data_IF_991472226223
#
_entry.id   IF_991472226223
#
_cell.length_a   1.000
_cell.length_b   1.000
_cell.length_c   1.000
_cell.angle_alpha   90.00
_cell.angle_beta   90.00
_cell.angle_gamma   90.00
#
_symmetry.space_group_name_H-M   'P 1'
#
loop_
_entity.id
_entity.type
_entity.pdbx_description
1 polymer ?
#
# COMPACT_ATOMS: atom_id res chain seq x y z
N UNK A 1 -21.28 29.62 1.76
CA UNK A 1 -20.52 29.51 0.31
C UNK A 1 -20.85 28.22 -0.66
N UNK A 2 -20.89 28.67 -1.92
CA UNK A 2 -20.99 27.90 -2.93
C UNK A 2 -20.03 26.95 -3.62
N UNK A 3 -20.41 25.80 -4.43
CA UNK A 3 -19.39 24.79 -4.37
C UNK A 3 -18.93 25.28 -5.85
N UNK A 4 -19.12 26.11 -6.14
CA UNK A 4 -19.18 26.81 -7.68
C UNK A 4 -17.99 27.72 -7.82
N UNK A 5 -17.29 28.14 -6.80
CA UNK A 5 -16.48 29.62 -7.09
C UNK A 5 -14.67 29.14 -7.51
N UNK A 6 -14.17 27.51 -7.16
CA UNK A 6 -13.19 27.04 -7.57
C UNK A 6 -13.18 25.96 -8.24
N UNK A 7 -12.21 25.82 -9.03
CA UNK A 7 -11.93 24.60 -10.21
C UNK A 7 -11.46 23.38 -9.43
N UNK A 8 -11.47 22.37 -9.62
CA UNK A 8 -10.61 21.38 -9.09
C UNK A 8 -9.55 21.16 -8.38
N UNK A 9 -8.68 21.77 -7.20
CA UNK A 9 -7.61 22.03 -7.01
C UNK A 9 -7.00 20.42 -6.24
N UNK A 10 -6.11 20.04 -7.32
CA UNK A 10 -5.61 19.08 -6.63
C UNK A 10 -3.92 19.31 -6.02
N UNK A 11 -4.27 18.94 -4.50
CA UNK A 11 -4.34 17.94 -4.02
C UNK A 11 -5.31 18.20 -2.87
N UNK A 12 -6.36 18.83 -2.94
CA UNK A 12 -6.96 19.37 -2.02
C UNK A 12 -8.65 18.64 -2.49
N UNK A 13 -8.60 18.47 -3.69
CA UNK A 13 -10.17 18.02 -4.56
C UNK A 13 -10.20 16.40 -3.49
N UNK A 14 -8.94 15.46 -2.73
CA UNK A 14 -8.95 14.13 -2.12
C UNK A 14 -9.56 14.37 -0.57
N UNK A 15 -10.02 15.50 -0.15
CA UNK A 15 -10.01 15.80 0.98
C UNK A 15 -11.56 15.68 1.18
N UNK A 16 -12.22 15.62 2.00
CA UNK A 16 -14.00 15.42 2.14
C UNK A 16 -14.53 16.74 1.96
N UNK A 17 -15.64 16.95 1.03
CA UNK A 17 -16.21 18.39 1.43
C UNK A 17 -16.54 19.30 2.41
N UNK A 18 -16.58 18.63 3.97
CA UNK A 18 -16.60 19.25 4.98
C UNK A 18 -14.92 19.87 5.05
N UNK A 19 -13.96 19.19 5.16
CA UNK A 19 -12.76 19.76 5.59
C UNK A 19 -12.68 20.59 4.20
N UNK A 20 -12.85 20.59 2.94
CA UNK A 20 -12.27 21.58 1.68
C UNK A 20 -13.35 23.11 1.89
N UNK A 21 -14.22 22.84 2.55
CA UNK A 21 -15.06 23.86 2.90
C UNK A 21 -13.82 24.59 4.22
N UNK A 22 -13.61 24.20 5.13
CA UNK A 22 -12.67 24.64 6.08
C UNK A 22 -11.20 25.67 5.77
N UNK A 23 -11.12 24.44 4.31
CA UNK A 23 -9.58 25.20 3.59
C UNK A 23 -10.13 26.41 3.22
N UNK A 24 -11.29 26.53 2.84
CA UNK A 24 -11.53 27.99 1.53
C UNK A 24 -12.20 28.89 2.57
N UNK A 25 -12.53 28.43 3.68
CA UNK A 25 -12.79 29.62 4.43
C UNK A 25 -11.60 30.65 5.40
N UNK A 26 -10.25 29.95 5.03
CA UNK A 26 -9.05 30.13 5.74
C UNK A 26 -8.21 30.61 4.00
N UNK A 27 -8.92 30.74 3.01
CA UNK A 27 -7.72 31.31 1.90
C UNK A 27 -7.97 32.74 1.60
N UNK A 28 -6.88 33.02 0.90
CA UNK A 28 -6.65 34.03 0.52
C UNK A 28 -6.84 34.42 -0.93
N UNK A 29 -7.52 35.23 -1.90
CA UNK A 29 -7.22 35.44 -3.27
C UNK A 29 -6.84 36.74 -3.25
N UNK A 30 -5.87 36.79 -4.06
CA UNK A 30 -5.43 38.23 -4.42
C UNK A 30 -5.21 37.88 -6.23
N UNK A 31 -5.17 39.22 -6.90
CA UNK A 31 -5.07 39.57 -7.94
C UNK A 31 -4.21 40.48 -8.57
N UNK A 32 -3.21 39.85 -8.75
CA UNK A 32 -1.82 40.14 -9.50
C UNK A 32 -1.28 40.58 -10.64
N UNK A 33 -1.54 42.41 -10.55
CA UNK A 33 -0.58 43.20 -11.25
C UNK A 33 -0.34 42.20 -12.58
N UNK A 34 0.22 42.81 -14.12
CA UNK A 34 1.32 42.40 -15.05
C UNK A 34 2.36 42.61 -14.31
N UNK A 35 3.38 41.52 -14.79
CA UNK A 35 4.99 41.29 -13.85
C UNK A 35 5.06 41.73 -12.29
N UNK A 36 4.18 41.13 -11.96
CA UNK A 36 4.25 40.57 -10.40
C UNK A 36 5.31 39.55 -10.45
N UNK A 37 6.18 39.55 -9.38
CA UNK A 37 6.97 38.24 -9.09
C UNK A 37 6.35 37.77 -7.69
N UNK A 38 6.19 36.38 -7.88
CA UNK A 38 5.95 35.22 -6.79
C UNK A 38 7.59 34.45 -6.73
N UNK A 39 7.77 34.24 -5.18
CA UNK A 39 9.19 33.64 -5.03
C UNK A 39 8.70 32.07 -4.21
N UNK A 40 9.54 31.26 -4.50
CA UNK A 40 8.96 29.96 -3.73
C UNK A 40 8.96 29.53 -2.43
N UNK A 41 10.22 30.47 -1.84
CA UNK A 41 10.70 30.69 -0.31
C UNK A 41 9.87 31.62 0.20
N UNK A 42 8.89 32.63 -0.48
CA UNK A 42 7.66 33.92 0.63
C UNK A 42 6.64 33.03 0.69
N UNK A 43 6.35 31.65 -0.20
CA UNK A 43 4.82 30.95 -0.72
C UNK A 43 5.13 29.51 0.18
N UNK A 44 6.23 29.50 1.44
CA UNK A 44 6.76 28.08 2.05
C UNK A 44 5.31 28.00 2.82
N UNK A 45 4.58 28.66 3.38
CA UNK A 45 3.29 28.19 4.35
C UNK A 45 2.34 28.33 3.24
N UNK A 46 2.26 28.43 2.05
CA UNK A 46 0.70 28.66 1.25
C UNK A 46 1.32 27.94 -0.39
N UNK A 47 -0.19 27.11 -0.19
CA UNK A 47 -0.59 26.14 -1.22
C UNK A 47 -0.99 27.39 -2.41
N UNK A 48 -0.30 28.02 -3.58
CA UNK A 48 -0.46 28.64 -3.97
C UNK A 48 -1.17 28.33 -5.53
N UNK A 49 -2.16 28.83 -6.14
CA UNK A 49 -2.98 28.33 -7.52
C UNK A 49 -3.40 29.40 -8.10
N UNK A 50 -2.97 28.80 -9.45
CA UNK A 50 -3.35 30.05 -10.81
C UNK A 50 -5.25 29.71 -10.82
N UNK A 51 -5.96 30.80 -10.33
CA UNK A 51 -7.26 30.91 -11.15
C UNK A 51 -7.62 31.33 -12.56
N UNK A 52 -6.65 32.39 -12.82
CA UNK A 52 -7.11 33.29 -14.16
C UNK A 52 -5.75 33.86 -14.23
N UNK A 53 -5.73 34.12 -15.58
CA UNK A 53 -4.67 34.66 -16.43
C UNK A 53 -3.36 33.56 -16.62
N UNK A 54 -2.25 34.13 -16.52
CA UNK A 54 -1.01 33.20 -16.86
C UNK A 54 -0.09 33.17 -16.35
N UNK A 55 1.20 32.51 -15.94
CA UNK A 55 2.23 32.66 -15.44
C UNK A 55 3.22 31.91 -15.54
N UNK A 56 4.58 32.55 -16.10
CA UNK A 56 5.80 31.67 -16.19
C UNK A 56 6.48 31.55 -15.16
N UNK A 57 7.00 29.88 -15.16
CA UNK A 57 7.77 29.82 -13.61
C UNK A 57 9.09 29.49 -14.53
N UNK A 58 10.07 30.24 -13.81
CA UNK A 58 11.32 30.71 -14.30
C UNK A 58 12.29 29.92 -13.14
N UNK A 59 13.38 28.79 -13.61
CA UNK A 59 14.12 27.71 -12.43
C UNK A 59 15.62 28.35 -12.99
N UNK A 60 16.17 28.66 -11.78
CA UNK A 60 17.64 28.77 -12.92
C UNK A 60 18.06 29.83 -13.54
N UNK A 61 17.19 30.91 -13.47
CA UNK A 61 16.82 31.34 -14.85
C UNK A 61 16.67 31.67 -16.19
N UNK A 62 15.93 29.84 -16.59
CA UNK A 62 15.62 29.93 -17.73
C UNK A 62 14.16 29.48 -17.14
N UNK A 63 13.32 29.79 -17.98
CA UNK A 63 11.50 29.21 -18.18
C UNK A 63 11.65 27.70 -18.15
N UNK A 64 10.77 27.66 -17.28
CA UNK A 64 10.63 26.18 -16.99
C UNK A 64 9.40 25.77 -17.89
N UNK A 65 8.58 26.46 -17.37
CA UNK A 65 6.80 26.17 -17.80
C UNK A 65 6.19 27.40 -17.54
N UNK A 66 4.95 27.20 -18.47
CA UNK A 66 3.89 28.28 -18.38
C UNK A 66 2.55 27.91 -18.25
N UNK A 67 2.12 28.60 -17.07
CA UNK A 67 0.92 28.08 -16.96
C UNK A 67 -0.26 28.96 -17.31
N UNK A 68 -1.45 28.49 -17.35
CA UNK A 68 -2.51 29.50 -17.86
C UNK A 68 -4.00 29.05 -17.09
N UNK A 69 -4.65 29.90 -16.28
CA UNK A 69 -5.65 29.74 -15.82
C UNK A 69 -7.00 28.74 -16.52
N UNK A 70 -6.97 27.83 -15.84
CA UNK A 70 -8.32 27.21 -16.03
C UNK A 70 -7.38 25.84 -17.08
N UNK A 71 -6.30 25.73 -17.45
CA UNK A 71 -6.02 24.62 -17.92
C UNK A 71 -5.53 23.46 -16.87
N UNK A 72 -5.28 22.24 -17.27
CA UNK A 72 -5.10 21.13 -16.22
C UNK A 72 -4.18 21.34 -15.19
N UNK A 73 -3.28 21.81 -15.59
CA UNK A 73 -1.89 22.53 -15.09
C UNK A 73 -2.08 23.25 -13.95
N UNK A 74 -2.98 24.38 -13.98
CA UNK A 74 -3.99 25.33 -12.94
C UNK A 74 -4.42 24.58 -11.86
N UNK A 75 -4.94 23.23 -12.10
CA UNK A 75 -5.36 22.53 -10.67
C UNK A 75 -4.16 22.12 -9.78
N UNK A 76 -2.82 22.31 -9.92
CA UNK A 76 -2.09 22.06 -9.09
C UNK A 76 -1.27 23.16 -8.50
N UNK A 77 -0.40 23.18 -7.48
CA UNK A 77 0.42 24.00 -6.94
C UNK A 77 1.26 25.14 -8.18
N UNK A 78 1.31 26.36 -7.99
CA UNK A 78 2.26 26.89 -8.52
C UNK A 78 3.92 26.32 -8.72
N UNK A 79 4.16 25.59 -7.08
CA UNK A 79 5.68 25.75 -6.89
C UNK A 79 5.45 24.42 -6.01
N UNK A 80 6.09 23.19 -6.94
CA UNK A 80 5.93 21.70 -6.12
C UNK A 80 6.94 22.11 -5.18
N UNK A 81 7.22 21.15 -3.99
CA UNK A 81 7.76 21.27 -3.14
C UNK A 81 9.25 20.56 -3.10
N UNK A 82 9.54 20.06 -4.18
CA UNK A 82 11.56 21.02 -4.70
C UNK A 82 11.60 21.59 -5.03
N UNK A 83 10.84 22.68 -5.07
CA UNK A 83 11.58 23.70 -6.34
C UNK A 83 11.96 25.37 -5.30
N UNK A 84 12.99 24.93 -4.30
CA UNK A 84 13.17 26.43 -3.30
C UNK A 84 13.25 27.36 -4.05
N UNK A 85 14.37 27.27 -5.58
CA UNK A 85 14.58 28.45 -6.07
C UNK A 85 13.80 28.65 -7.06
N UNK A 86 12.77 28.28 -7.13
CA UNK A 86 11.99 29.06 -8.19
C UNK A 86 11.05 29.74 -7.94
N UNK A 87 10.30 30.73 -9.42
CA UNK A 87 10.29 31.86 -9.38
C UNK A 87 9.09 32.01 -10.38
N UNK A 88 8.10 32.59 -10.34
CA UNK A 88 6.53 33.35 -10.90
C UNK A 88 6.98 34.63 -11.33
N UNK A 89 6.53 34.59 -12.75
CA UNK A 89 6.16 36.01 -13.04
C UNK A 89 4.81 35.71 -14.06
N UNK A 90 4.22 36.78 -13.74
CA UNK A 90 3.14 36.89 -14.75
C UNK A 90 2.99 37.94 -15.98
N UNK A 91 2.34 37.26 -16.82
CA UNK A 91 2.65 37.84 -18.15
C UNK A 91 1.21 39.04 -18.13
N UNK A 92 0.70 38.75 -17.92
CA UNK A 92 -0.67 39.32 -17.72
C UNK A 92 -1.22 39.32 -16.43
N UNK A 93 -2.23 40.18 -15.83
CA UNK A 93 -3.46 40.68 -15.14
C UNK A 93 -3.36 38.45 -14.79
N UNK A 94 -3.24 38.59 -12.83
CA UNK A 94 -3.56 36.99 -12.54
C UNK A 94 -4.41 37.25 -11.73
N UNK A 95 -5.30 35.85 -11.41
CA UNK A 95 -5.46 35.71 -9.74
C UNK A 95 -5.54 34.63 -9.63
N UNK A 96 -4.80 34.44 -8.21
CA UNK A 96 -4.51 33.34 -7.22
C UNK A 96 -5.07 33.16 -6.23
N UNK A 97 -5.32 32.31 -6.27
CA UNK A 97 -5.91 31.57 -4.52
C UNK A 97 -4.43 31.24 -3.92
N UNK A 98 -4.30 31.60 -2.17
CA UNK A 98 -3.53 30.85 -1.47
C UNK A 98 -3.98 30.34 0.13
N UNK A 99 -3.88 28.77 -0.06
CA UNK A 99 -4.51 27.97 0.60
C UNK A 99 -3.21 27.71 2.00
N UNK A 100 -3.81 28.00 3.16
CA UNK A 100 -2.64 27.33 4.43
C UNK A 100 -2.17 26.17 4.22
N UNK A 101 -0.92 25.88 4.10
CA UNK A 101 -0.36 25.01 3.88
C UNK A 101 -0.18 23.87 5.19
N UNK A 102 0.03 24.77 6.31
CA UNK A 102 -0.27 23.20 8.08
C UNK A 102 -1.60 23.42 8.00
N UNK A 103 -2.68 24.25 7.69
CA UNK A 103 -4.47 24.04 7.82
C UNK A 103 -5.00 22.80 7.12
N UNK A 104 -4.19 22.69 5.23
CA UNK A 104 -3.96 21.90 5.01
C UNK A 104 -3.78 20.22 5.55
N UNK A 105 -1.94 19.70 5.66
CA UNK A 105 -1.40 19.19 6.38
C UNK A 105 -2.22 18.41 8.01
N UNK A 106 -2.32 19.48 8.45
CA UNK A 106 -3.72 18.98 9.54
C UNK A 106 -4.82 18.49 9.68
N UNK A 107 -5.76 18.97 8.37
CA UNK A 107 -6.78 18.05 7.98
C UNK A 107 -6.68 17.13 7.25
N UNK A 108 -5.64 17.01 6.31
CA UNK A 108 -4.90 16.03 5.63
C UNK A 108 -5.15 14.79 6.88
N UNK A 109 -4.33 14.96 8.20
CA UNK A 109 -3.90 14.60 9.08
C UNK A 109 -5.03 13.95 10.21
N UNK A 110 -6.18 14.79 9.85
CA UNK A 110 -6.87 14.77 10.81
C UNK A 110 -8.56 14.00 10.11
N UNK A 111 -8.17 13.64 8.43
CA UNK A 111 -9.09 13.03 8.01
C UNK A 111 -8.35 11.54 7.74
N UNK A 112 -7.25 11.68 7.72
CA UNK A 112 -6.41 10.47 7.56
C UNK A 112 -6.52 9.72 9.09
N UNK A 113 -6.81 10.49 10.20
CA UNK A 113 -7.33 9.78 11.43
C UNK A 113 -8.56 9.70 11.30
N UNK A 114 -9.52 10.15 10.97
CA UNK A 114 -10.90 10.41 10.82
C UNK A 114 -10.99 9.38 10.10
N UNK A 115 -10.80 8.77 8.97
CA UNK A 115 -10.22 7.19 7.82
C UNK A 115 -9.95 6.45 8.94
N UNK A 116 -9.51 6.70 9.98
CA UNK A 116 -8.84 5.90 11.29
C UNK A 116 -9.95 6.27 12.62
N UNK A 117 -11.61 6.63 11.79
CA UNK A 117 -11.90 5.62 12.84
C UNK A 117 -12.48 5.02 13.29
N UNK A 118 -11.48 4.68 14.02
CA UNK A 118 -11.75 3.14 14.95
C UNK A 118 -12.78 3.29 16.18
N UNK A 119 -13.82 3.32 15.50
CA UNK A 119 -15.14 3.59 16.04
C UNK A 119 -16.41 2.72 15.71
N UNK A 120 -15.81 1.39 16.71
CA UNK A 120 -16.64 -0.09 17.29
C UNK A 120 -15.62 -1.18 17.52
N UNK A 121 -14.60 -0.72 17.76
CA UNK A 121 -13.46 -2.11 18.54
C UNK A 121 -13.88 -1.97 19.97
N UNK A 122 -14.77 -2.84 20.05
CA UNK A 122 -15.49 -2.86 21.77
C UNK A 122 -13.71 -3.44 22.31
N UNK A 123 -12.87 -2.76 22.58
CA UNK A 123 -12.14 -3.37 23.34
C UNK A 123 -12.33 -3.06 24.99
N UNK A 124 -11.70 -4.24 26.12
CA UNK A 124 -11.56 -4.46 27.29
C UNK A 124 -10.94 -3.30 27.94
N UNK A 125 -10.82 -3.12 29.39
CA UNK A 125 -10.17 -2.02 29.62
C UNK A 125 -8.46 -2.33 29.94
N UNK A 126 -8.28 -3.70 30.16
CA UNK A 126 -6.61 -4.00 29.54
C UNK A 126 -6.01 -3.76 28.16
N UNK A 127 -6.98 -4.11 27.54
CA UNK A 127 -7.16 -3.84 26.06
C UNK A 127 -6.64 -2.24 25.42
N UNK A 128 -7.47 -1.42 26.28
CA UNK A 128 -7.68 -0.05 25.58
C UNK A 128 -6.31 0.46 26.58
N UNK A 129 -5.51 -0.07 27.42
CA UNK A 129 -4.07 0.54 28.06
C UNK A 129 -3.03 0.21 26.87
N UNK A 130 -3.17 -1.22 26.41
CA UNK A 130 -2.36 -1.76 25.35
C UNK A 130 -2.12 -1.03 24.03
N UNK A 131 -3.62 -1.41 23.48
CA UNK A 131 -4.18 -0.71 22.39
C UNK A 131 -3.74 0.92 22.53
N UNK A 132 -3.79 1.83 23.61
CA UNK A 132 -3.60 3.36 23.59
C UNK A 132 -2.12 3.65 23.55
N UNK A 133 -1.64 2.70 24.60
CA UNK A 133 -0.02 2.88 24.28
C UNK A 133 0.44 2.90 22.51
N UNK A 134 0.20 1.82 22.22
CA UNK A 134 0.47 1.25 20.85
C UNK A 134 -0.51 2.50 20.01
N UNK A 135 -1.41 3.11 19.87
CA UNK A 135 -1.79 3.80 19.22
C UNK A 135 -0.92 5.11 19.26
N UNK A 136 -0.88 5.92 20.40
CA UNK A 136 0.23 6.99 20.98
C UNK A 136 0.94 6.60 20.54
N UNK A 137 2.09 5.26 20.92
CA UNK A 137 3.30 5.33 20.32
C UNK A 137 3.24 5.80 18.85
N UNK A 138 2.46 4.81 17.73
CA UNK A 138 2.03 5.15 16.56
C UNK A 138 2.42 6.67 16.17
N UNK A 139 1.05 7.25 16.79
CA UNK A 139 0.89 8.89 17.07
C UNK A 139 1.61 9.75 16.39
N UNK A 140 2.79 9.17 17.35
CA UNK A 140 3.68 10.16 18.00
C UNK A 140 5.14 9.82 17.48
N UNK A 141 4.99 8.86 16.69
CA UNK A 141 6.06 8.60 15.69
C UNK A 141 7.16 7.55 16.50
N UNK A 142 6.55 6.94 17.22
CA UNK A 142 7.76 6.04 18.33
C UNK A 142 7.51 4.63 18.20
N UNK A 143 6.19 3.79 17.04
CA UNK A 143 6.04 2.98 16.77
C UNK A 143 7.27 2.82 15.55
N UNK A 144 8.43 2.39 15.87
CA UNK A 144 9.59 1.71 15.30
C UNK A 144 9.04 1.04 13.29
N UNK A 145 8.73 1.62 12.50
CA UNK A 145 8.43 1.49 11.34
C UNK A 145 9.80 0.62 10.66
N UNK A 146 9.30 -0.71 10.53
CA UNK A 146 10.15 -1.19 9.42
C UNK A 146 10.42 -0.66 8.41
N UNK A 147 11.86 -0.21 8.42
CA UNK A 147 12.25 0.00 7.16
C UNK A 147 11.93 -0.33 5.46
N UNK A 148 11.38 0.21 4.84
CA UNK A 148 11.31 -0.58 3.31
C UNK A 148 12.53 -1.51 2.72
N UNK A 149 13.05 -2.48 2.17
CA UNK A 149 14.21 -2.93 1.70
C UNK A 149 14.71 -1.86 0.39
N UNK A 150 15.84 -1.58 0.55
CA UNK A 150 16.49 -0.14 -0.31
C UNK A 150 16.33 -0.84 -1.48
N UNK A 151 16.17 -2.66 -2.09
CA UNK A 151 16.32 -3.31 -3.31
C UNK A 151 14.92 -2.55 -3.57
N UNK A 152 13.85 -3.26 -2.74
CA UNK A 152 12.49 -3.07 -3.09
C UNK A 152 12.07 -1.60 -3.00
N UNK A 153 12.91 -0.40 -2.40
CA UNK A 153 12.65 1.34 -3.34
C UNK A 153 12.91 1.18 -4.40
N UNK A 154 14.16 0.56 -4.48
CA UNK A 154 15.25 0.52 -5.79
C UNK A 154 13.85 0.28 -6.82
N UNK A 155 13.15 -0.87 -6.86
CA UNK A 155 12.56 -1.61 -7.92
C UNK A 155 11.29 -0.81 -7.86
N UNK A 156 10.75 -0.26 -6.82
CA UNK A 156 9.68 0.63 -6.81
C UNK A 156 10.01 1.50 -7.72
N UNK A 157 11.00 2.65 -7.14
CA UNK A 157 11.35 3.68 -8.13
C UNK A 157 11.73 3.00 -9.65
N UNK A 158 12.08 2.28 -9.95
CA UNK A 158 11.45 1.59 -11.60
C UNK A 158 10.10 0.87 -11.64
N UNK A 159 9.42 1.17 -10.66
CA UNK A 159 7.63 1.01 -11.29
C UNK A 159 7.04 1.73 -11.71
N UNK A 160 7.23 3.27 -11.14
CA UNK A 160 6.68 4.83 -11.39
C UNK A 160 6.77 5.55 -12.74
N UNK A 161 8.29 4.34 -13.74
CA UNK A 161 8.59 5.10 -14.92
C UNK A 161 8.28 4.18 -15.63
N UNK A 162 7.20 4.47 -16.66
CA UNK A 162 6.94 3.45 -17.49
C UNK A 162 7.65 3.04 -18.64
N UNK A 163 8.59 3.79 -18.77
CA UNK A 163 9.95 3.58 -19.51
C UNK A 163 10.91 2.45 -18.94
N UNK A 164 11.07 1.51 -18.07
CA UNK A 164 11.85 0.82 -17.22
C UNK A 164 12.07 -0.01 -18.52
N UNK A 165 13.29 -0.54 -19.02
CA UNK A 165 13.51 -1.32 -19.68
C UNK A 165 14.06 -2.54 -18.66
N UNK A 166 14.45 -3.87 -19.66
CA UNK A 166 14.42 -5.50 -19.17
C UNK A 166 16.36 -4.92 -18.23
N UNK A 167 17.17 -4.43 -19.05
CA UNK A 167 17.74 -3.88 -18.89
C UNK A 167 18.43 -2.96 -17.61
N UNK A 168 17.93 -2.36 -17.33
CA UNK A 168 17.77 -1.70 -15.80
C UNK A 168 17.03 -2.35 -14.54
N UNK A 169 15.81 -2.71 -15.03
CA UNK A 169 15.09 -3.96 -14.22
C UNK A 169 16.60 -4.96 -13.70
N UNK A 170 17.07 -5.61 -14.96
CA UNK A 170 17.78 -5.96 -14.63
C UNK A 170 19.28 -6.14 -13.54
N UNK A 171 19.88 -4.61 -13.73
CA UNK A 171 21.05 -4.26 -13.43
C UNK A 171 20.14 -3.99 -11.39
N UNK A 172 19.45 -3.43 -11.31
CA UNK A 172 18.12 -3.01 -10.12
C UNK A 172 18.22 -4.66 -9.70
N UNK A 173 18.13 -5.35 -10.00
CA UNK A 173 17.76 -6.92 -9.20
C UNK A 173 19.33 -7.52 -9.12
N UNK A 174 20.61 -7.31 -10.36
CA UNK A 174 21.62 -7.82 -9.66
C UNK A 174 22.60 -7.07 -8.39
N UNK A 175 22.08 -5.51 -8.18
CA UNK A 175 22.63 -5.17 -7.24
C UNK A 175 22.47 -5.74 -5.54
N UNK A 176 21.36 -6.78 -5.61
CA UNK A 176 21.03 -7.88 -5.02
C UNK A 176 21.90 -9.26 -5.23
N UNK A 177 22.55 -9.47 -5.13
CA UNK A 177 22.99 -11.11 -5.32
C UNK A 177 21.93 -12.06 -4.43
N UNK A 178 21.26 -11.73 -3.38
CA UNK A 178 20.38 -12.76 -3.00
C UNK A 178 19.26 -12.64 -3.52
N UNK A 179 18.37 -11.18 -3.67
CA UNK A 179 17.51 -11.47 -4.22
C UNK A 179 17.71 -12.09 -6.30
N UNK A 180 18.71 -11.37 -6.65
CA UNK A 180 18.86 -12.28 -8.00
C UNK A 180 18.93 -13.59 -7.82
N UNK A 181 19.59 -14.51 -6.84
CA UNK A 181 19.50 -15.65 -6.94
C UNK A 181 18.03 -16.55 -6.45
N UNK A 182 17.14 -15.72 -5.67
CA UNK A 182 15.62 -16.21 -5.95
C UNK A 182 15.30 -16.22 -6.76
N UNK A 183 15.31 -14.52 -7.50
CA UNK A 183 14.33 -14.60 -8.60
C UNK A 183 14.70 -15.64 -9.89
N UNK A 184 15.81 -16.09 -9.63
CA UNK A 184 16.18 -17.16 -10.89
C UNK A 184 15.67 -18.47 -10.61
N UNK A 185 15.81 -18.77 -9.10
CA UNK A 185 14.88 -20.38 -8.62
C UNK A 185 13.76 -19.90 -9.11
N UNK A 186 12.93 -18.87 -8.65
CA UNK A 186 11.29 -19.08 -9.52
C UNK A 186 11.49 -18.74 -10.51
N UNK A 187 11.96 -18.34 -11.38
CA UNK A 187 12.28 -18.22 -12.86
C UNK A 187 12.19 -20.11 -13.52
N UNK A 188 12.67 -20.65 -12.77
CA UNK A 188 13.08 -22.14 -13.22
C UNK A 188 12.52 -22.99 -11.89
N UNK A 189 11.50 -22.70 -11.37
CA UNK A 189 10.47 -23.25 -10.65
C UNK A 189 9.85 -24.10 -11.89
N UNK A 190 8.91 -25.31 -11.46
CA UNK A 190 7.93 -25.96 -12.02
C UNK A 190 6.75 -24.92 -12.15
N UNK A 191 6.52 -24.11 -11.77
CA UNK A 191 5.70 -22.74 -12.26
C UNK A 191 5.91 -22.33 -13.52
N UNK A 192 6.67 -21.53 -13.31
CA UNK A 192 7.69 -20.77 -14.33
C UNK A 192 8.51 -21.20 -15.21
N UNK A 193 8.97 -22.48 -15.10
CA UNK A 193 9.90 -22.72 -16.07
C UNK A 193 8.95 -23.32 -17.80
N UNK A 194 9.46 -22.41 -18.90
CA UNK A 194 9.93 -22.89 -20.24
C UNK A 194 10.15 -24.18 -20.25
N UNK A 195 10.50 -24.93 -21.46
CA UNK A 195 11.23 -25.75 -21.68
C UNK A 195 13.14 -26.09 -21.91
N UNK A 196 13.31 -24.96 -21.59
CA UNK A 196 14.66 -24.40 -20.81
C UNK A 196 15.14 -23.60 -19.99
N UNK A 197 16.02 -24.47 -19.06
CA UNK A 197 16.31 -23.49 -18.02
C UNK A 197 17.28 -22.28 -17.95
N UNK A 198 16.51 -21.03 -17.67
CA UNK A 198 17.09 -20.22 -17.34
C UNK A 198 18.64 -19.51 -16.94
N UNK A 199 19.53 -19.13 -17.56
CA UNK A 199 21.24 -19.05 -16.78
C UNK A 199 21.22 -17.12 -16.66
N UNK A 200 20.61 -16.67 -16.96
CA UNK A 200 20.89 -14.90 -16.77
C UNK A 200 19.68 -14.29 -16.44
N UNK A 201 19.91 -13.08 -15.47
CA UNK A 201 18.22 -12.43 -15.17
C UNK A 201 17.76 -11.62 -16.20
N UNK A 202 18.56 -11.75 -17.36
CA UNK A 202 17.99 -10.52 -18.59
C UNK A 202 17.07 -11.73 -19.35
N UNK A 203 17.28 -13.01 -19.59
CA UNK A 203 15.99 -14.20 -20.15
C UNK A 203 15.18 -14.28 -18.83
N UNK A 204 15.66 -14.23 -17.72
CA UNK A 204 14.51 -14.72 -16.37
C UNK A 204 13.49 -13.21 -16.89
N UNK A 205 14.14 -11.97 -17.16
CA UNK A 205 13.26 -10.67 -16.61
C UNK A 205 11.74 -10.85 -18.07
N UNK A 206 12.72 -11.68 -19.39
CA UNK A 206 11.96 -11.36 -20.76
C UNK A 206 11.04 -12.42 -20.74
N UNK A 207 11.35 -13.63 -19.83
CA UNK A 207 10.69 -14.71 -19.99
C UNK A 207 9.22 -14.39 -18.80
N UNK A 208 9.09 -14.13 -17.60
CA UNK A 208 8.56 -13.27 -16.67
C UNK A 208 7.67 -12.03 -17.20
N UNK A 209 8.12 -11.13 -17.98
CA UNK A 209 7.88 -10.06 -17.93
C UNK A 209 8.22 -9.09 -17.17
N UNK A 210 8.17 -7.83 -17.08
CA UNK A 210 8.49 -6.53 -16.69
C UNK A 210 7.82 -6.69 -15.21
N UNK A 211 6.39 -6.46 -15.51
CA UNK A 211 5.41 -6.35 -14.32
C UNK A 211 5.28 -7.84 -13.29
N UNK A 212 5.45 -8.92 -14.22
CA UNK A 212 5.92 -10.19 -12.85
C UNK A 212 6.92 -10.05 -12.28
N UNK A 213 7.99 -9.55 -12.85
CA UNK A 213 9.85 -9.76 -12.17
C UNK A 213 9.17 -8.50 -11.07
N UNK A 214 8.62 -7.23 -11.65
CA UNK A 214 8.59 -6.26 -10.28
C UNK A 214 8.26 -6.93 -9.06
N UNK A 215 6.89 -7.49 -9.08
CA UNK A 215 5.86 -7.63 -8.31
C UNK A 215 6.70 -8.47 -7.44
N UNK A 216 7.48 -9.67 -8.41
CA UNK A 216 8.14 -10.97 -7.49
C UNK A 216 9.63 -10.47 -6.61
N UNK A 217 10.32 -9.40 -7.60
CA UNK A 217 10.86 -8.93 -6.75
C UNK A 217 11.02 -8.12 -5.77
N UNK A 218 9.60 -7.34 -5.41
CA UNK A 218 9.16 -7.17 -4.40
C UNK A 218 8.88 -7.91 -3.48
N UNK A 219 8.17 -8.71 -3.76
CA UNK A 219 7.79 -10.13 -2.61
C UNK A 219 9.12 -10.72 -2.00
N UNK A 220 9.91 -11.01 -3.22
CA UNK A 220 11.05 -11.66 -2.67
C UNK A 220 11.75 -10.76 -1.54
N UNK A 221 11.82 -9.33 -1.61
CA UNK A 221 12.75 -8.65 -0.95
C UNK A 221 11.91 -8.25 0.31
N UNK A 222 10.51 -8.13 0.53
CA UNK A 222 9.74 -7.96 1.60
C UNK A 222 10.27 -9.16 2.64
N UNK A 223 11.00 -10.72 2.38
CA UNK A 223 11.54 -11.64 3.88
C UNK A 223 12.20 -11.04 4.45
N UNK A 224 13.02 -9.76 4.15
CA UNK A 224 13.83 -9.22 4.97
C UNK A 224 13.27 -8.28 6.35
N UNK A 225 11.68 -8.27 6.05
CA UNK A 225 11.25 -7.52 7.17
C UNK A 225 10.40 -8.30 8.55
N UNK A 226 10.15 -10.01 8.19
CA UNK A 226 9.93 -11.16 8.99
C UNK A 226 11.08 -11.54 9.59
N UNK A 227 12.41 -10.42 10.25
CA UNK A 227 13.70 -11.05 10.66
C UNK A 227 13.43 -10.30 12.39
N UNK A 228 13.17 -11.15 13.20
CA UNK A 228 13.14 -11.06 14.61
C UNK A 228 14.04 -10.39 15.06
N UNK A 229 14.25 -9.04 15.76
CA UNK A 229 15.57 -8.81 16.85
C UNK A 229 15.95 -9.99 17.77
N UNK A 230 15.13 -10.05 18.51
CA UNK A 230 15.24 -10.80 19.71
C UNK A 230 15.06 -12.18 19.47
N UNK A 231 15.27 -13.02 20.45
CA UNK A 231 15.26 -14.84 20.72
C UNK A 231 13.41 -14.55 21.29
N UNK A 232 13.22 -13.87 21.73
CA UNK A 232 11.57 -13.79 22.46
C UNK A 232 10.47 -13.91 21.42
N UNK A 233 10.29 -12.86 20.15
CA UNK A 233 9.81 -12.79 19.53
C UNK A 233 9.76 -13.10 17.70
N UNK A 234 10.77 -14.10 17.90
CA UNK A 234 11.47 -14.65 16.85
C UNK A 234 10.38 -15.73 16.54
N UNK A 235 9.68 -16.50 16.94
CA UNK A 235 8.63 -17.61 16.79
C UNK A 235 7.47 -16.95 16.52
N UNK A 236 6.80 -15.85 16.80
CA UNK A 236 5.81 -15.30 16.49
C UNK A 236 6.03 -14.63 15.06
N UNK A 237 6.82 -13.86 14.85
CA UNK A 237 7.78 -13.32 13.59
C UNK A 237 7.75 -14.49 12.80
N UNK A 238 7.99 -15.85 12.64
CA UNK A 238 8.23 -16.81 12.28
C UNK A 238 6.97 -17.42 11.45
N UNK A 239 5.89 -16.90 12.84
CA UNK A 239 4.50 -17.67 12.50
C UNK A 239 3.73 -17.17 11.33
N UNK A 240 3.62 -15.61 11.43
CA UNK A 240 3.28 -14.54 10.59
C UNK A 240 3.90 -15.04 9.47
N UNK A 241 5.00 -14.84 9.17
CA UNK A 241 5.59 -15.38 8.14
C UNK A 241 4.89 -16.29 7.47
N UNK A 242 5.48 -17.31 7.52
CA UNK A 242 4.73 -18.63 7.15
C UNK A 242 3.36 -18.53 7.09
N UNK A 243 1.92 -18.02 8.09
CA UNK A 243 1.18 -18.33 7.43
C UNK A 243 0.60 -17.07 6.34
N UNK A 244 1.35 -15.79 6.05
CA UNK A 244 1.19 -14.76 4.91
C UNK A 244 1.96 -15.27 4.04
N UNK A 245 2.75 -16.14 3.94
CA UNK A 245 3.40 -16.95 2.48
C UNK A 245 2.20 -17.98 2.03
N UNK A 246 1.37 -18.82 3.03
CA UNK A 246 0.40 -19.75 2.28
C UNK A 246 -0.21 -19.43 2.50
N UNK A 247 -0.93 -18.04 2.84
CA UNK A 247 -2.04 -17.41 2.22
C UNK A 247 -1.47 -16.95 0.82
N UNK A 248 -0.65 -16.21 0.53
CA UNK A 248 0.02 -15.58 -0.74
C UNK A 248 -0.10 -16.42 -1.87
N UNK A 249 0.14 -17.59 -1.24
CA UNK A 249 0.07 -18.94 -2.14
C UNK A 249 -1.15 -19.42 -3.25
N UNK A 250 -2.24 -19.23 -1.64
CA UNK A 250 -3.50 -19.55 -1.83
C UNK A 250 -3.54 -18.33 -2.85
N UNK A 251 -3.68 -17.26 -2.51
CA UNK A 251 -4.43 -15.87 -3.27
C UNK A 251 -3.81 -15.65 -4.84
N UNK A 252 -2.53 -16.71 -5.00
CA UNK A 252 -1.74 -16.44 -6.36
C UNK A 252 -2.54 -17.64 -7.40
N UNK A 253 -3.02 -19.05 -6.92
CA UNK A 253 -3.52 -19.54 -7.35
C UNK A 253 -5.28 -19.85 -7.28
N UNK A 254 -5.85 -19.00 -6.64
CA UNK A 254 -7.37 -18.51 -6.78
C UNK A 254 -6.92 -17.10 -7.89
N UNK A 255 -6.23 -16.62 -7.74
CA UNK A 255 -5.94 -15.04 -9.08
C UNK A 255 -6.17 -15.63 -10.56
N UNK A 256 -5.57 -16.76 -11.02
CA UNK A 256 -5.16 -17.74 -11.97
C UNK A 256 -6.49 -17.24 -12.27
N UNK A 257 -7.42 -18.31 -11.22
CA UNK A 257 -8.64 -18.76 -11.93
C UNK A 257 -9.86 -17.56 -12.12
N UNK A 258 -9.38 -16.51 -11.58
CA UNK A 258 -9.79 -14.86 -11.40
C UNK A 258 -9.35 -14.55 -12.71
N UNK A 259 -9.11 -14.34 -14.19
CA UNK A 259 -8.89 -13.91 -15.37
C UNK A 259 -8.71 -12.70 -15.22
N UNK A 260 -9.23 -11.42 -14.32
CA UNK A 260 -9.16 -10.72 -14.21
C UNK A 260 -7.64 -9.80 -13.99
N UNK A 261 -7.64 -11.04 -13.00
CA UNK A 261 -6.74 -10.57 -11.71
C UNK A 261 -5.33 -10.96 -12.38
N UNK A 262 -4.08 -10.30 -11.89
CA UNK A 262 -2.66 -10.61 -12.00
C UNK A 262 -2.34 -11.31 -10.97
N UNK A 263 -1.61 -12.82 -11.18
CA UNK A 263 -1.72 -13.43 -9.97
C UNK A 263 -0.45 -13.62 -9.05
N UNK A 264 0.81 -12.46 -9.91
CA UNK A 264 1.17 -11.81 -9.10
C UNK A 264 1.45 -11.01 -8.15
N UNK A 265 0.25 -10.24 -8.75
CA UNK A 265 -0.17 -8.57 -7.95
C UNK A 265 -1.09 -9.79 -6.26
N UNK A 266 -1.84 -10.83 -6.85
CA UNK A 266 -2.62 -11.44 -5.27
C UNK A 266 -1.45 -12.10 -4.54
N UNK A 267 -0.79 -12.47 -5.09
CA UNK A 267 0.81 -13.35 -4.16
C UNK A 267 1.11 -11.74 -3.06
N UNK A 268 1.53 -10.87 -4.09
CA UNK A 268 2.29 -9.79 -3.17
C UNK A 268 0.87 -9.65 -1.99
N UNK A 269 -0.10 -9.15 -2.69
CA UNK A 269 -1.40 -9.02 -1.39
C UNK A 269 -1.71 -10.18 -0.35
N UNK A 270 -1.28 -11.42 -0.61
CA UNK A 270 -1.40 -11.98 0.92
C UNK A 270 -0.34 -12.20 1.50
N UNK A 271 0.98 -11.42 0.64
CA UNK A 271 2.06 -11.66 1.43
C UNK A 271 2.08 -10.41 2.46
N UNK A 272 1.12 -8.87 2.23
CA UNK A 272 1.12 -7.93 2.72
C UNK A 272 -0.11 -8.09 3.80
N UNK A 273 -0.71 -8.70 3.62
CA UNK A 273 -2.20 -8.78 4.29
C UNK A 273 -1.92 -8.83 6.02
N UNK A 274 -0.68 -9.54 6.68
CA UNK A 274 -0.60 -9.26 7.72
C UNK A 274 0.57 -8.78 8.19
N UNK A 275 1.30 -7.41 7.54
CA UNK A 275 2.51 -6.79 7.41
C UNK A 275 2.45 -6.22 9.09
N UNK A 276 1.27 -5.34 9.13
CA UNK A 276 1.09 -4.52 10.36
C UNK A 276 1.28 -5.49 11.93
N UNK A 277 1.23 -6.89 11.79
CA UNK A 277 1.86 -7.66 13.04
C UNK A 277 2.96 -7.40 13.19
N UNK A 278 4.09 -7.01 11.99
CA UNK A 278 5.91 -7.12 12.48
C UNK A 278 5.72 -5.45 13.67
N UNK A 279 5.30 -4.59 13.21
CA UNK A 279 5.42 -3.27 13.87
C UNK A 279 4.85 -3.66 15.42
N UNK A 280 3.90 -3.87 15.24
CA UNK A 280 3.32 -4.44 16.85
C UNK A 280 4.40 -5.78 17.65
N UNK A 281 4.23 -6.59 16.76
CA UNK A 281 5.66 -7.58 18.01
C UNK A 281 6.75 -7.01 17.88
N UNK A 282 7.47 -6.17 17.26
CA UNK A 282 8.76 -5.51 17.38
C UNK A 282 8.10 -4.51 18.95
N UNK A 283 7.01 -3.42 18.94
CA UNK A 283 6.79 -2.78 19.94
C UNK A 283 6.45 -3.71 21.20
N UNK A 284 6.10 -4.71 21.07
CA UNK A 284 5.58 -5.69 22.79
C UNK A 284 6.81 -6.42 22.63
N UNK A 285 7.73 -6.40 22.04
CA UNK A 285 9.52 -7.17 22.20
C UNK A 285 10.06 -6.09 23.03
N UNK A 286 10.23 -4.54 22.84
CA UNK A 286 10.75 -3.32 23.42
C UNK A 286 9.53 -2.77 24.36
N UNK A 287 8.17 -3.47 24.76
CA UNK A 287 8.00 -3.72 26.19
C UNK A 287 7.36 -4.85 26.72
N UNK A 288 8.37 -5.99 27.05
CA UNK A 288 7.39 -7.08 27.74
C UNK A 288 6.60 -7.16 28.87
N UNK A 289 6.26 -5.82 29.47
CA UNK A 289 5.25 -5.95 30.68
C UNK A 289 3.87 -5.74 30.21
N UNK A 290 3.64 -5.34 28.66
CA UNK A 290 2.27 -4.84 28.08
C UNK A 290 1.68 -6.08 27.52
N UNK A 291 2.68 -7.22 27.94
CA UNK A 291 1.41 -8.36 27.45
C UNK A 291 1.86 -9.66 28.37
N UNK A 292 0.65 -10.79 29.08
CA UNK A 292 0.98 -11.31 30.12
C UNK A 292 0.26 -12.93 29.56
N UNK A 293 -0.26 -13.27 28.24
CA UNK A 293 -0.47 -14.47 27.79
C UNK A 293 -0.72 -14.31 25.89
N UNK A 294 -0.57 -15.37 25.56
CA UNK A 294 -0.76 -15.58 24.19
C UNK A 294 -2.25 -15.29 23.71
N UNK A 295 -3.03 -15.26 24.48
CA UNK A 295 -4.30 -15.21 24.28
C UNK A 295 -4.33 -13.46 24.11
N UNK A 296 -3.98 -12.69 24.83
CA UNK A 296 -4.05 -11.56 24.61
C UNK A 296 -3.00 -10.56 23.45
N UNK A 297 -2.08 -11.17 23.33
CA UNK A 297 -1.17 -10.69 21.83
C UNK A 297 -2.46 -11.09 20.55
N UNK A 298 -2.14 -12.31 20.32
CA UNK A 298 -3.42 -12.84 19.61
C UNK A 298 -4.67 -11.62 19.28
N UNK A 299 -5.11 -11.40 20.31
CA UNK A 299 -6.68 -10.39 20.22
C UNK A 299 -5.94 -9.08 19.75
N UNK A 300 -4.64 -8.46 20.61
CA UNK A 300 -4.26 -7.28 20.06
C UNK A 300 -3.86 -7.19 18.32
N UNK A 301 -3.44 -8.80 18.00
CA UNK A 301 -2.71 -8.52 16.63
C UNK A 301 -3.90 -8.45 15.60
N UNK A 302 -5.31 -9.59 16.22
CA UNK A 302 -6.49 -9.24 15.38
C UNK A 302 -7.12 -8.16 14.99
N UNK A 303 -6.65 -7.33 16.17
CA UNK A 303 -7.44 -5.71 16.32
C UNK A 303 -6.67 -5.12 15.84
N UNK A 304 -5.76 -4.74 15.83
CA UNK A 304 -4.57 -3.72 15.37
C UNK A 304 -3.43 -4.06 13.98
N UNK A 305 -3.74 -5.26 13.24
CA UNK A 305 -2.88 -5.83 12.29
C UNK A 305 -3.26 -4.94 11.58
N UNK A 306 -4.74 -4.75 11.23
CA UNK A 306 -5.36 -3.96 10.35
C UNK A 306 -4.81 -2.98 9.48
N UNK A 307 -5.50 -2.07 10.84
CA UNK A 307 -5.43 -0.48 10.29
C UNK A 307 -3.87 -0.06 10.40
N UNK A 308 -2.56 -0.96 11.33
CA UNK A 308 -1.57 -0.84 11.11
C UNK A 308 -0.74 -1.13 9.89
N UNK A 309 -1.47 -2.34 9.13
CA UNK A 309 -0.68 -2.48 8.00
C UNK A 309 -1.12 -1.48 7.03
N UNK A 310 -2.52 -1.38 6.81
CA UNK A 310 -2.86 -0.24 5.95
C UNK A 310 -1.97 1.09 6.10
N UNK A 311 -1.57 1.77 7.08
CA UNK A 311 -0.53 3.11 7.51
C UNK A 311 0.44 2.44 6.76
N UNK A 312 1.16 1.46 7.24
CA UNK A 312 2.49 1.23 7.03
C UNK A 312 2.58 0.98 5.97
N UNK A 313 1.21 0.47 4.70
CA UNK A 313 1.52 0.47 3.00
C UNK A 313 1.42 1.92 2.54
N UNK A 314 0.74 2.21 3.31
CA UNK A 314 0.41 4.07 2.98
C UNK A 314 1.41 5.23 2.81
N UNK A 315 2.27 4.59 3.95
CA UNK A 315 3.16 5.31 4.36
C UNK A 315 4.47 4.63 3.34
N UNK A 316 4.91 3.16 2.86
CA UNK A 316 5.29 3.28 2.03
C UNK A 316 5.03 3.47 0.33
N UNK A 317 3.82 3.68 -0.02
CA UNK A 317 3.39 4.62 -1.31
C UNK A 317 3.05 3.65 -1.93
N UNK A 318 2.07 2.34 -1.30
CA UNK A 318 1.13 1.36 -2.20
C UNK A 318 0.13 1.89 -2.34
N UNK A 319 -0.38 1.49 -3.82
CA UNK A 319 -1.76 1.87 -3.76
C UNK A 319 -2.90 1.42 -3.18
N UNK A 320 -4.01 2.27 -2.89
CA UNK A 320 -5.30 2.07 -2.58
C UNK A 320 -5.73 0.25 -2.31
N UNK A 321 -5.89 -0.03 -3.39
CA UNK A 321 -6.29 -1.86 -3.41
C UNK A 321 -5.32 -2.40 -2.50
N UNK A 322 -4.06 -2.25 -2.47
CA UNK A 322 -3.30 -2.90 -1.60
C UNK A 322 -3.22 -2.63 -0.14
N UNK A 323 -3.16 -1.29 0.19
CA UNK A 323 -3.85 -1.02 1.40
C UNK A 323 -5.29 -1.41 1.83
N UNK A 324 -6.17 -1.65 0.89
CA UNK A 324 -7.23 -2.23 1.72
C UNK A 324 -7.50 -3.65 1.70
N UNK A 325 -6.40 -4.33 0.68
CA UNK A 325 -6.05 -5.77 1.71
C UNK A 325 -5.23 -5.78 3.01
N UNK A 326 -4.66 -4.64 3.37
CA UNK A 326 -4.40 -5.28 4.81
C UNK A 326 -5.19 -4.14 5.61
N UNK A 327 -6.21 -3.59 5.82
CA UNK A 327 -7.25 -3.27 6.22
C UNK A 327 -7.92 -4.35 6.40
N UNK A 328 -8.90 -4.47 5.07
CA UNK A 328 -10.23 -5.33 5.40
C UNK A 328 -10.17 -7.16 4.99
N UNK A 329 -8.96 -7.09 5.09
CA UNK A 329 -9.02 -8.69 4.45
C UNK A 329 -9.55 -10.00 5.65
N UNK A 330 -9.42 -9.52 6.67
CA UNK A 330 -9.71 -10.26 8.17
C UNK A 330 -11.92 -9.74 8.74
N UNK A 331 -12.00 -8.86 7.55
CA UNK A 331 -13.10 -8.67 8.02
C UNK A 331 -14.07 -9.46 7.19
N UNK A 332 -14.65 -10.70 7.62
CA UNK A 332 -15.68 -11.49 6.62
C UNK A 332 -16.60 -10.92 5.94
N UNK A 333 -17.48 -10.05 6.44
CA UNK A 333 -18.69 -9.35 6.12
C UNK A 333 -18.14 -8.27 5.48
N UNK A 334 -17.07 -8.31 4.78
CA UNK A 334 -17.12 -7.11 3.84
C UNK A 334 -17.70 -7.54 3.04
N UNK A 335 -18.05 -6.65 1.99
CA UNK A 335 -18.86 -6.61 0.68
C UNK A 335 -17.96 -5.24 -0.62
N UNK A 336 -17.00 -6.00 -1.40
CA UNK A 336 -16.49 -4.82 -2.05
C UNK A 336 -17.55 -4.29 -3.29
N UNK A 337 -18.83 -4.46 -3.15
CA UNK A 337 -19.84 -3.53 -3.74
C UNK A 337 -19.44 -4.31 -5.45
N UNK A 338 -19.10 -4.95 -5.93
CA UNK A 338 -18.47 -5.89 -7.74
C UNK A 338 -18.75 -6.93 -7.77
N UNK A 339 -19.66 -7.07 -8.72
CA UNK A 339 -19.70 -8.47 -8.66
C UNK A 339 -18.16 -9.51 -9.34
N UNK A 340 -16.79 -8.54 -10.05
CA UNK A 340 -15.81 -9.49 -9.80
C UNK A 340 -15.13 -8.96 -8.83
N UNK A 341 -14.06 -10.55 -8.18
CA UNK A 341 -13.67 -10.49 -7.05
C UNK A 341 -12.58 -9.06 -7.11
N UNK A 342 -12.39 -8.82 -5.96
CA UNK A 342 -10.65 -7.62 -6.01
C UNK A 342 -10.13 -8.18 -5.13
N UNK A 343 -8.71 -7.74 -5.29
CA UNK A 343 -7.82 -8.73 -4.25
C UNK A 343 -7.57 -8.91 -2.98
N UNK A 344 -8.88 -7.70 -2.37
CA UNK A 344 -8.76 -8.21 -0.90
C UNK A 344 -9.98 -9.36 -1.03
N UNK A 345 -11.04 -9.46 -1.90
CA UNK A 345 -11.92 -10.85 -2.34
C UNK A 345 -11.01 -11.74 -2.30
N UNK A 346 -10.00 -12.14 -2.75
CA UNK A 346 -8.95 -12.65 -3.33
C UNK A 346 -8.27 -12.99 -2.00
N UNK A 347 -7.58 -12.38 -1.16
CA UNK A 347 -6.91 -12.59 0.08
C UNK A 347 -8.14 -13.26 1.22
N UNK A 348 -9.20 -12.49 1.39
CA UNK A 348 -9.75 -12.87 1.89
C UNK A 348 -10.62 -14.36 2.15
N UNK A 349 -10.82 -14.76 1.03
CA UNK A 349 -10.73 -16.28 0.46
C UNK A 349 -9.85 -16.88 0.51
N UNK A 350 -8.35 -16.30 0.12
CA UNK A 350 -7.27 -16.95 0.99
C UNK A 350 -6.87 -17.37 2.11
N UNK A 351 -7.52 -16.67 2.94
CA UNK A 351 -7.02 -16.79 4.64
C UNK A 351 -8.07 -17.63 5.15
N UNK A 352 -9.79 -17.72 4.41
CA UNK A 352 -10.61 -18.81 4.84
C UNK A 352 -10.25 -20.33 5.00
N UNK A 353 -9.56 -20.33 3.32
CA UNK A 353 -8.94 -21.56 3.00
C UNK A 353 -7.55 -22.17 3.69
N UNK A 354 -7.09 -20.75 4.29
CA UNK A 354 -5.50 -21.36 4.95
C UNK A 354 -5.74 -21.54 6.61
N UNK A 355 -7.08 -21.72 6.89
CA UNK A 355 -7.34 -21.35 8.50
C UNK A 355 -8.48 -23.52 8.27
N UNK A 356 -8.60 -23.76 7.23
CA UNK A 356 -9.12 -25.35 7.29
C UNK A 356 -8.41 -26.49 8.32
N UNK A 357 -6.93 -25.97 8.00
CA UNK A 357 -5.97 -26.90 7.93
C UNK A 357 -5.49 -26.74 9.12
N UNK A 358 -6.13 -26.14 10.83
CA UNK A 358 -5.11 -25.44 11.30
C UNK A 358 -6.72 -25.55 12.32
N UNK A 359 -5.63 -25.53 13.41
CA UNK A 359 -6.63 -25.72 14.88
C UNK A 359 -7.63 -24.70 14.87
N UNK A 360 -7.25 -23.01 13.93
CA UNK A 360 -8.47 -22.27 14.31
C UNK A 360 -9.81 -22.14 13.13
N UNK A 361 -9.72 -23.43 12.31
CA UNK A 361 -11.05 -24.01 11.76
C UNK A 361 -12.62 -23.74 12.49
N UNK A 362 -12.34 -23.34 13.73
CA UNK A 362 -13.47 -23.71 14.83
C UNK A 362 -13.99 -22.68 14.71
N UNK A 363 -13.71 -21.57 14.50
CA UNK A 363 -13.78 -20.10 14.56
C UNK A 363 -13.95 -19.35 13.59
N UNK A 364 -13.89 -20.28 12.05
CA UNK A 364 -14.39 -19.72 10.55
C UNK A 364 -15.47 -19.65 11.00
N UNK A 365 -16.16 -17.88 10.32
CA UNK A 365 -17.39 -18.25 9.57
C UNK A 365 -17.76 -19.13 8.72
N UNK A 366 -19.24 -19.70 8.87
CA UNK A 366 -19.84 -20.49 7.50
C UNK A 366 -19.40 -20.06 6.19
N UNK A 367 -19.38 -20.93 5.18
CA UNK A 367 -18.70 -20.51 4.00
C UNK A 367 -19.55 -19.66 3.34
N UNK A 368 -20.83 -19.97 3.46
CA UNK A 368 -21.86 -18.77 3.01
C UNK A 368 -22.43 -17.42 3.58
N UNK A 369 -22.07 -17.39 5.12
CA UNK A 369 -21.92 -15.47 5.76
C UNK A 369 -20.25 -14.81 4.83
N UNK A 370 -19.30 -15.30 4.54
CA UNK A 370 -18.85 -14.42 3.79
C UNK A 370 -18.66 -13.80 2.10
N UNK A 371 -19.65 -13.36 2.25
CA UNK A 371 -19.13 -12.28 0.76
C UNK A 371 -18.65 -12.67 -0.26
N UNK A 372 -16.90 -12.62 0.16
CA UNK A 372 -16.02 -13.00 -0.79
C UNK A 372 -15.95 -14.36 -1.30
N UNK A 373 -16.48 -15.54 -1.09
CA UNK A 373 -16.57 -16.58 -0.77
C UNK A 373 -17.66 -17.20 -1.83
N UNK A 374 -18.56 -15.99 -2.10
CA UNK A 374 -19.99 -16.14 -3.01
C UNK A 374 -19.54 -15.71 -4.31
N UNK A 375 -18.53 -14.98 -4.44
CA UNK A 375 -18.38 -14.69 -5.81
C UNK A 375 -17.63 -16.22 -6.72
N UNK A 376 -18.82 -16.30 -7.69
CA UNK A 376 -18.13 -17.48 -8.50
C UNK A 376 -16.90 -17.92 -8.66
N UNK A 377 -15.96 -16.83 -9.29
CA UNK A 377 -14.92 -16.72 -9.43
C UNK A 377 -13.65 -17.15 -8.25
N UNK A 378 -14.27 -17.01 -7.42
CA UNK A 378 -13.81 -17.46 -5.89
C UNK A 378 -14.22 -18.84 -5.33
N UNK A 379 -15.38 -19.37 -5.74
CA UNK A 379 -15.46 -20.85 -5.77
C UNK A 379 -14.92 -22.06 -5.56
N UNK A 380 -13.63 -22.00 -5.48
CA UNK A 380 -12.85 -23.06 -5.37
C UNK A 380 -12.73 -24.24 -4.76
N UNK A 381 -13.96 -24.29 -4.00
CA UNK A 381 -13.35 -25.12 -2.27
C UNK A 381 -15.60 -25.20 -2.30
N UNK A 382 -16.11 -25.28 -3.18
CA UNK A 382 -17.63 -25.96 -3.29
C UNK A 382 -17.10 -27.30 -2.61
N UNK A 383 -17.42 -27.82 -1.28
CA UNK A 383 -17.05 -29.50 -0.72
C UNK A 383 -17.97 -30.10 -1.69
N UNK A 384 -18.69 -30.15 -2.88
CA UNK A 384 -19.27 -30.75 -3.59
C UNK A 384 -18.28 -30.53 -5.16
N UNK A 385 -17.27 -30.21 -5.86
CA UNK A 385 -16.97 -30.32 -7.17
C UNK A 385 -15.06 -30.73 -6.77
N UNK A 386 -15.51 -31.97 -7.89
CA UNK A 386 -13.86 -32.70 -8.05
C UNK A 386 -13.13 -32.26 -7.31
N UNK A 387 -12.42 -33.76 -6.21
CA UNK A 387 -11.49 -34.12 -5.87
C UNK A 387 -10.11 -33.95 -6.90
N UNK A 388 -10.39 -33.60 -7.71
CA UNK A 388 -8.84 -33.62 -8.67
C UNK A 388 -8.54 -31.91 -9.08
N UNK A 389 -9.57 -31.23 -8.52
CA UNK A 389 -9.16 -30.08 -8.53
C UNK A 389 -8.31 -29.33 -7.62
N UNK A 390 -9.05 -30.18 -6.59
CA UNK A 390 -8.24 -29.74 -5.25
C UNK A 390 -7.31 -30.23 -5.15
N UNK A 391 -6.53 -31.72 -5.58
CA UNK A 391 -5.53 -31.80 -5.82
C UNK A 391 -4.72 -31.15 -6.16
N UNK A 392 -5.00 -31.03 -7.48
CA UNK A 392 -3.87 -29.58 -8.52
C UNK A 392 -3.53 -28.59 -7.72
N UNK A 393 -5.00 -27.54 -7.20
CA UNK A 393 -4.87 -26.84 -6.85
C UNK A 393 -3.66 -26.67 -5.64
N UNK A 394 -3.81 -27.77 -4.44
CA UNK A 394 -2.73 -28.47 -3.69
C UNK A 394 -1.63 -28.39 -3.71
N UNK A 395 -1.00 -28.91 -4.68
CA UNK A 395 0.20 -28.84 -5.49
C UNK A 395 1.19 -27.57 -5.65
N UNK A 396 0.32 -27.03 -6.23
CA UNK A 396 0.33 -25.25 -7.13
C UNK A 396 0.50 -24.89 -5.51
N UNK A 397 -0.65 -24.56 -4.70
CA UNK A 397 -0.02 -24.13 -3.67
C UNK A 397 1.25 -24.23 -3.09
N UNK A 398 1.83 -25.84 -2.99
CA UNK A 398 2.75 -26.16 -1.90
C UNK A 398 4.30 -25.53 -2.97
N UNK A 399 4.06 -25.66 -4.40
CA UNK A 399 5.01 -25.11 -5.01
C UNK A 399 5.32 -23.77 -4.58
N UNK A 400 4.28 -22.57 -4.76
CA UNK A 400 4.21 -21.38 -4.33
C UNK A 400 4.79 -20.98 -3.18
N UNK A 401 4.34 -21.97 -2.14
CA UNK A 401 4.85 -21.44 -0.63
C UNK A 401 6.17 -21.60 -0.29
N UNK A 402 6.67 -23.01 -1.28
CA UNK A 402 8.26 -23.32 -1.00
C UNK A 402 9.05 -22.59 -1.67
N UNK A 403 8.96 -22.05 -2.72
CA UNK A 403 9.65 -20.58 -3.38
C UNK A 403 9.31 -19.65 -2.43
N UNK A 404 8.83 -19.35 -1.94
CA UNK A 404 8.73 -17.99 -0.81
C UNK A 404 9.60 -18.49 -0.07
N UNK A 405 10.00 -19.85 0.42
CA UNK A 405 10.48 -20.30 1.37
C UNK A 405 12.13 -20.12 1.46
N UNK A 406 12.72 -20.29 0.20
CA UNK A 406 13.61 -20.55 -0.65
C UNK A 406 14.69 -18.76 -0.29
#
# INVERSE_FOLDING_TARGET
MNHREYPNLNPLSDLTQGNQKKLFQGSQSERLPPRSLLQAVDEQEWLTYLLEGELTILESGFVKEKICGGAPRSEWPVFGENQPEARAVTQLGARIIQINKSLYERLQQEENAARLNIAEIELTDEENSVFGELYMAFVNGNLQIPNFPDVALKVRAAINDNRVTVSELSQIVQADPVLAARLMKVVNSPLYRGWKTVGNLRDAIQRLGLEATRTLAITLAMKQLFKAKTQHIRQYIKEVYQHSTFVSAIAYVLAQRVKTADPERALLAGLLSRIGAIPILNFLDENPSLFSSQAELDHCLQKLQGPIGGILLGHWGFDAELITVAEECEIWSRQSGQEEPDYCDIVTAALWHSYLTTSKQSQLPSFQSVPALSKPALNLLDPEEENSLLEEAQEEIEIVHNLLQT
#
